data_IF_491237101673
#
_entry.id   IF_491237101673
#
_cell.length_a   1.000
_cell.length_b   1.000
_cell.length_c   1.000
_cell.angle_alpha   90.00
_cell.angle_beta   90.00
_cell.angle_gamma   90.00
#
_symmetry.space_group_name_H-M   'P 1'
#
loop_
_entity.id
_entity.type
_entity.pdbx_description
1 polymer ?
#
# COMPACT_ATOMS: atom_id res chain seq x y z
N UNK A 1 -8.34 -2.60 -18.91
CA UNK A 1 -8.99 -1.07 -19.21
C UNK A 1 -10.11 -1.38 -20.14
N UNK A 2 -10.52 -0.23 -20.21
CA UNK A 2 -11.65 -0.36 -21.74
C UNK A 2 -11.01 -0.43 -22.78
N UNK A 3 -10.01 0.14 -23.08
CA UNK A 3 -8.95 0.44 -24.30
C UNK A 3 -8.07 -1.62 -24.41
N UNK A 4 -7.68 -1.67 -22.98
CA UNK A 4 -6.75 -3.26 -23.79
C UNK A 4 -8.01 -4.04 -23.54
N UNK A 5 -9.87 -4.09 -23.45
CA UNK A 5 -10.70 -5.26 -23.67
C UNK A 5 -10.62 -4.97 -25.10
N UNK A 6 -10.77 -3.81 -25.63
CA UNK A 6 -11.34 -3.56 -27.17
C UNK A 6 -10.10 -3.87 -27.84
N UNK A 7 -8.60 -3.56 -27.61
CA UNK A 7 -7.64 -4.24 -28.44
C UNK A 7 -7.70 -5.88 -28.10
N UNK A 8 -7.77 -6.40 -26.81
CA UNK A 8 -8.40 -7.60 -27.04
C UNK A 8 -9.40 -8.78 -28.15
N UNK A 9 -10.28 -7.81 -28.23
CA UNK A 9 -11.73 -8.54 -29.33
C UNK A 9 -11.10 -8.53 -30.34
N UNK A 10 -10.28 -7.24 -30.90
CA UNK A 10 -9.65 -6.72 -32.17
C UNK A 10 -8.36 -7.60 -32.75
N UNK A 11 -7.77 -8.06 -31.61
CA UNK A 11 -6.49 -8.68 -32.33
C UNK A 11 -6.73 -10.51 -32.19
N UNK A 12 -8.04 -11.09 -31.18
CA UNK A 12 -8.18 -11.98 -31.20
C UNK A 12 -9.50 -12.23 -32.29
N UNK A 13 -9.83 -11.58 -32.78
CA UNK A 13 -11.00 -11.69 -34.28
C UNK A 13 -12.12 -11.74 -33.62
N UNK A 14 -12.43 -11.67 -32.53
CA UNK A 14 -13.57 -12.20 -31.77
C UNK A 14 -14.92 -11.49 -32.49
N UNK A 15 -16.09 -12.58 -32.64
CA UNK A 15 -17.36 -11.70 -33.51
C UNK A 15 -17.68 -12.18 -32.82
N UNK A 16 -18.85 -10.69 -32.44
CA UNK A 16 -19.83 -10.59 -31.07
C UNK A 16 -20.03 -11.62 -29.88
N UNK A 17 -18.49 -11.22 -29.04
CA UNK A 17 -18.54 -11.97 -28.00
C UNK A 17 -19.08 -11.43 -26.42
N UNK A 18 -19.03 -12.36 -25.64
CA UNK A 18 -20.08 -12.05 -24.66
C UNK A 18 -19.12 -11.50 -23.90
N UNK A 19 -19.25 -10.54 -22.82
CA UNK A 19 -18.21 -9.84 -21.90
C UNK A 19 -18.95 -10.16 -20.96
N UNK A 20 -18.32 -10.42 -19.98
CA UNK A 20 -18.32 -10.30 -17.97
C UNK A 20 -17.43 -9.59 -17.78
N UNK A 21 -17.56 -8.92 -16.93
CA UNK A 21 -17.37 -7.76 -16.52
C UNK A 21 -17.45 -8.38 -14.63
N UNK A 22 -16.61 -8.66 -13.89
CA UNK A 22 -16.80 -8.73 -12.31
C UNK A 22 -15.97 -6.93 -11.63
N UNK A 23 -16.64 -6.57 -10.62
CA UNK A 23 -16.25 -5.74 -10.01
C UNK A 23 -14.98 -5.59 -9.85
N UNK A 24 -14.17 -4.55 -9.82
CA UNK A 24 -12.38 -4.15 -9.31
C UNK A 24 -12.70 -3.98 -7.66
N UNK A 25 -13.34 -3.89 -7.42
CA UNK A 25 -13.65 -3.61 -5.71
C UNK A 25 -13.58 -5.17 -5.19
N UNK A 26 -12.69 -4.87 -4.00
CA UNK A 26 -12.30 -5.69 -3.11
C UNK A 26 -12.46 -5.27 -1.35
N UNK A 27 -13.76 -5.07 -0.77
CA UNK A 27 -14.07 -4.22 0.20
C UNK A 27 -13.34 -4.72 1.73
N UNK A 28 -12.87 -6.40 1.55
CA UNK A 28 -11.92 -6.91 2.83
C UNK A 28 -10.33 -6.23 2.74
N UNK A 29 -9.58 -5.50 1.81
CA UNK A 29 -8.63 -5.55 1.65
C UNK A 29 -8.50 -3.90 2.26
N UNK A 30 -7.82 -3.43 3.46
CA UNK A 30 -8.03 -1.98 3.86
C UNK A 30 -6.58 -1.27 2.95
N UNK A 31 -6.74 -0.22 2.52
CA UNK A 31 -5.69 0.68 1.88
C UNK A 31 -5.03 2.02 2.44
N UNK A 32 -3.87 1.71 3.28
CA UNK A 32 -3.22 2.10 3.88
C UNK A 32 -1.97 2.95 2.73
N UNK A 33 -1.59 4.38 3.06
CA UNK A 33 -0.59 4.89 3.13
C UNK A 33 0.35 5.47 3.98
N UNK A 34 1.65 5.59 3.92
CA UNK A 34 2.46 5.92 4.98
C UNK A 34 3.27 6.67 4.20
N UNK A 35 3.30 8.10 4.40
CA UNK A 35 4.16 9.24 3.63
C UNK A 35 5.24 9.56 4.22
N UNK A 36 6.24 9.89 3.46
CA UNK A 36 7.37 10.30 4.23
C UNK A 36 8.40 9.72 5.43
N UNK A 37 8.16 8.68 5.52
CA UNK A 37 9.07 7.54 6.44
C UNK A 37 10.70 7.54 5.94
N UNK A 38 11.70 7.69 6.53
CA UNK A 38 12.97 7.36 6.41
C UNK A 38 13.12 5.71 6.77
N UNK A 39 14.32 5.12 6.32
CA UNK A 39 14.22 3.66 5.84
C UNK A 39 14.28 2.91 7.53
N UNK A 40 15.19 3.80 8.66
CA UNK A 40 15.00 3.17 10.07
C UNK A 40 13.36 3.88 10.76
N UNK A 41 12.55 4.34 10.02
CA UNK A 41 11.09 4.30 10.40
C UNK A 41 10.34 3.55 9.54
N UNK A 42 10.62 3.11 8.36
CA UNK A 42 9.62 2.31 7.67
C UNK A 42 9.91 0.87 8.45
N UNK A 43 11.05 0.58 8.91
CA UNK A 43 11.76 -0.63 10.06
C UNK A 43 11.03 -0.91 10.54
N UNK A 44 10.79 0.10 11.66
CA UNK A 44 10.17 0.18 12.87
C UNK A 44 8.84 -0.36 12.88
N UNK A 45 8.07 0.71 11.55
CA UNK A 45 6.80 0.63 11.32
C UNK A 45 6.33 -1.06 10.62
N UNK A 46 7.43 -1.85 10.09
CA UNK A 46 6.92 -2.75 9.85
C UNK A 46 7.04 -3.50 10.89
N UNK A 47 8.15 -3.85 11.92
CA UNK A 47 8.29 -4.88 12.83
C UNK A 47 7.03 -4.74 14.16
N UNK A 48 6.45 -3.19 14.23
CA UNK A 48 5.57 -3.03 14.87
C UNK A 48 4.32 -3.68 14.27
N UNK A 49 4.11 -3.50 12.85
CA UNK A 49 2.67 -4.02 12.05
C UNK A 49 3.03 -5.61 12.35
N UNK A 50 4.20 -6.30 11.43
CA UNK A 50 4.12 -7.66 11.77
C UNK A 50 3.74 -8.07 13.46
N UNK A 51 4.31 -7.69 14.68
CA UNK A 51 4.04 -7.88 15.86
C UNK A 51 2.50 -7.64 15.83
N UNK A 52 1.56 -7.21 15.58
CA UNK A 52 -0.07 -6.85 15.91
C UNK A 52 -0.75 -7.92 14.54
N UNK A 53 0.39 -8.65 13.39
CA UNK A 53 -0.51 -9.30 12.88
C UNK A 53 0.10 -10.91 12.77
N UNK A 54 0.38 -11.31 14.47
CA UNK A 54 0.98 -12.41 14.67
C UNK A 54 0.59 -13.92 13.90
N UNK A 55 1.60 -14.61 13.70
CA UNK A 55 1.00 -15.71 13.24
C UNK A 55 0.28 -15.86 11.34
N UNK A 56 -0.16 -14.48 11.19
CA UNK A 56 -0.29 -14.13 10.05
C UNK A 56 0.43 -14.35 8.10
N UNK A 57 0.31 -14.55 7.50
CA UNK A 57 1.03 -14.40 6.50
C UNK A 57 0.96 -13.25 5.50
N UNK A 58 2.33 -13.28 5.15
CA UNK A 58 2.13 -11.97 4.43
C UNK A 58 3.21 -11.67 3.58
N UNK A 59 3.12 -10.27 2.53
CA UNK A 59 4.46 -10.11 1.31
C UNK A 59 5.08 -9.01 1.63
N UNK A 60 6.36 -8.86 1.59
CA UNK A 60 6.66 -7.50 1.52
C UNK A 60 7.37 -6.87 0.33
N UNK A 61 6.42 -6.04 -0.74
CA UNK A 61 7.34 -5.53 -2.07
C UNK A 61 8.35 -4.60 -1.80
N UNK A 62 9.25 -5.06 -2.61
CA UNK A 62 10.69 -4.15 -2.69
C UNK A 62 11.33 -3.87 -4.02
N UNK A 63 11.66 -2.62 -4.29
CA UNK A 63 12.37 -1.91 -5.68
C UNK A 63 13.25 -2.85 -6.23
N UNK A 64 14.14 -3.61 -5.39
CA UNK A 64 15.14 -4.00 -5.55
C UNK A 64 15.77 -5.56 -4.59
N UNK A 65 16.73 -6.23 -5.58
CA UNK A 65 17.35 -7.70 -4.80
C UNK A 65 17.79 -7.21 -3.43
N UNK A 66 18.60 -6.04 -3.68
CA UNK A 66 19.32 -5.91 -2.45
C UNK A 66 18.77 -5.73 -1.69
N UNK A 67 17.47 -4.66 -1.29
CA UNK A 67 16.71 -3.92 -0.79
C UNK A 67 15.76 -5.08 -0.30
N UNK A 68 15.05 -6.57 -1.04
CA UNK A 68 14.35 -7.43 -0.69
C UNK A 68 15.32 -8.21 0.52
N UNK A 69 16.57 -8.45 0.23
CA UNK A 69 17.78 -9.23 0.83
C UNK A 69 17.86 -8.48 2.06
N UNK A 70 18.32 -7.62 2.20
CA UNK A 70 18.21 -6.44 3.69
C UNK A 70 17.15 -6.28 4.28
N UNK A 71 15.32 -6.16 3.96
CA UNK A 71 14.90 -6.10 4.71
C UNK A 71 14.46 -8.05 5.28
N UNK A 72 14.49 -8.95 4.58
CA UNK A 72 14.62 -9.93 4.79
C UNK A 72 15.57 -10.49 6.31
N UNK A 73 16.70 -9.74 6.30
CA UNK A 73 17.89 -10.35 6.79
C UNK A 73 17.49 -9.45 8.28
N UNK A 74 17.05 -8.09 8.62
CA UNK A 74 16.68 -7.45 9.30
C UNK A 74 15.44 -7.89 10.09
N UNK A 75 14.64 -8.67 9.55
CA UNK A 75 13.70 -9.36 9.83
C UNK A 75 13.56 -10.56 10.98
N UNK A 76 14.50 -11.38 10.17
CA UNK A 76 15.59 -12.87 10.56
C UNK A 76 15.83 -11.88 11.75
N UNK A 77 16.73 -11.08 12.22
CA UNK A 77 17.48 -10.72 13.28
C UNK A 77 16.56 -10.55 14.16
N UNK A 78 15.44 -10.52 13.78
CA UNK A 78 14.02 -10.09 14.98
C UNK A 78 13.00 -11.44 15.83
N UNK A 79 14.00 -12.82 14.51
CA UNK A 79 13.10 -13.94 15.06
C UNK A 79 12.00 -14.31 14.33
N UNK A 80 11.71 -13.51 12.95
CA UNK A 80 10.58 -13.61 12.19
C UNK A 80 10.95 -14.62 11.36
N UNK A 81 10.50 -15.64 10.55
CA UNK A 81 10.12 -16.51 10.40
C UNK A 81 10.09 -15.94 8.92
N UNK A 82 11.01 -15.45 8.05
CA UNK A 82 10.52 -14.55 6.65
C UNK A 82 11.96 -15.23 5.56
N UNK A 83 11.57 -15.60 4.27
CA UNK A 83 12.35 -15.82 3.03
C UNK A 83 12.60 -14.71 2.05
N UNK A 84 13.62 -14.79 1.10
CA UNK A 84 13.78 -13.84 -0.26
C UNK A 84 13.02 -14.36 -1.26
N UNK A 85 12.83 -13.68 -2.52
CA UNK A 85 12.27 -14.06 -3.53
C UNK A 85 12.48 -12.99 -4.36
N UNK A 86 13.59 -13.28 -5.37
CA UNK A 86 13.70 -12.17 -6.73
C UNK A 86 14.51 -12.94 -7.61
N UNK A 87 14.68 -12.60 -9.08
CA UNK A 87 14.63 -13.22 -9.68
C UNK A 87 16.32 -13.49 -10.11
N UNK A 88 17.02 -13.14 -9.69
CA UNK A 88 18.52 -13.03 -8.89
C UNK A 88 18.43 -14.31 -8.41
N UNK A 89 17.89 -15.05 -7.80
CA UNK A 89 18.01 -16.80 -6.70
C UNK A 89 17.47 -17.79 -7.96
N UNK A 90 18.24 -18.53 -7.85
CA UNK A 90 18.15 -20.20 -8.58
C UNK A 90 16.95 -20.77 -8.79
N UNK A 91 16.54 -20.98 -9.32
CA UNK A 91 15.32 -21.59 -9.27
C UNK A 91 14.87 -22.75 -8.49
N UNK A 92 15.76 -23.64 -7.83
CA UNK A 92 15.88 -24.17 -6.65
C UNK A 92 15.55 -23.47 -5.29
N UNK A 93 16.17 -22.49 -5.03
CA UNK A 93 15.69 -21.85 -4.13
C UNK A 93 14.22 -20.98 -4.33
N UNK A 94 14.19 -20.31 -5.09
CA UNK A 94 12.61 -20.04 -5.60
C UNK A 94 11.47 -20.65 -4.93
N UNK A 95 11.78 -21.92 -5.67
CA UNK A 95 10.82 -23.19 -5.65
C UNK A 95 10.64 -23.54 -3.90
N UNK A 96 11.56 -23.56 -3.12
CA UNK A 96 11.43 -23.79 -1.83
C UNK A 96 11.42 -22.47 -1.16
N UNK A 97 11.40 -21.36 -1.36
CA UNK A 97 10.45 -20.33 -0.42
C UNK A 97 9.40 -20.42 -0.95
N UNK A 98 8.74 -20.87 -2.08
CA UNK A 98 7.31 -20.83 -2.55
C UNK A 98 7.16 -21.76 -1.96
N UNK A 99 7.19 -22.76 -1.59
CA UNK A 99 6.81 -24.31 -0.93
C UNK A 99 6.98 -23.46 0.65
N UNK A 100 7.82 -23.42 0.73
CA UNK A 100 7.64 -22.87 2.56
C UNK A 100 6.80 -21.79 2.86
N UNK A 101 6.64 -20.58 2.09
CA UNK A 101 5.48 -20.01 2.05
C UNK A 101 4.13 -20.69 2.18
N UNK A 102 3.72 -21.58 1.12
CA UNK A 102 2.08 -22.00 0.59
C UNK A 102 2.18 -22.82 1.98
N UNK A 103 2.82 -23.72 2.78
CA UNK A 103 3.09 -24.38 3.66
C UNK A 103 3.01 -24.01 4.74
N UNK A 104 3.31 -22.71 5.30
CA UNK A 104 3.12 -22.02 6.31
C UNK A 104 4.50 -22.13 7.41
N UNK A 105 5.36 -22.55 6.71
CA UNK A 105 6.61 -23.02 7.11
C UNK A 105 7.83 -21.57 7.32
N UNK A 106 7.16 -20.71 6.50
CA UNK A 106 7.91 -19.20 6.88
C UNK A 106 6.19 -18.26 6.71
N UNK A 107 6.43 -17.17 7.80
CA UNK A 107 5.64 -16.18 7.63
C UNK A 107 5.15 -14.93 6.66
N UNK A 108 6.78 -14.66 6.50
CA UNK A 108 6.84 -13.03 5.37
C UNK A 108 7.85 -14.34 4.30
N UNK A 109 7.13 -13.42 2.70
CA UNK A 109 8.34 -13.29 1.62
C UNK A 109 8.73 -11.78 1.34
N UNK A 110 9.69 -11.49 1.57
CA UNK A 110 10.29 -10.30 1.07
C UNK A 110 10.94 -10.57 -0.39
N UNK A 111 9.93 -9.63 -1.12
CA UNK A 111 10.21 -10.07 -2.24
C UNK A 111 10.14 -9.07 -3.86
N UNK A 112 10.73 -9.09 -5.31
CA UNK A 112 10.32 -8.17 -5.87
C UNK A 112 9.12 -8.29 -6.86
N UNK A 113 8.88 -7.58 -7.54
CA UNK A 113 7.93 -8.37 -8.49
C UNK A 113 7.59 -9.48 -9.08
N UNK A 114 8.82 -10.54 -9.26
CA UNK A 114 8.87 -11.37 -9.81
C UNK A 114 8.11 -12.79 -9.08
N UNK A 115 7.95 -12.45 -7.80
CA UNK A 115 7.18 -12.78 -6.64
C UNK A 115 5.41 -12.85 -6.97
N UNK A 116 4.81 -13.44 -8.10
CA UNK A 116 3.67 -13.07 -8.47
C UNK A 116 2.98 -13.89 -8.82
N UNK A 117 3.32 -14.21 -10.41
CA UNK A 117 2.13 -15.95 -11.42
C UNK A 117 2.74 -16.54 -10.89
N UNK A 118 1.66 -17.47 -10.18
CA UNK A 118 1.41 -19.22 -9.89
C UNK A 118 1.28 -19.03 -8.61
N UNK A 119 1.39 -17.95 -7.38
CA UNK A 119 0.63 -17.74 -6.19
C UNK A 119 -0.68 -17.88 -6.03
N UNK A 120 -0.87 -19.41 -5.57
CA UNK A 120 -2.29 -19.07 -4.72
C UNK A 120 -2.69 -19.77 -3.46
N UNK A 121 -2.02 -18.74 -2.79
CA UNK A 121 -1.86 -18.78 -1.37
C UNK A 121 -3.29 -18.38 -0.89
N UNK A 122 -4.54 -18.21 -0.25
CA UNK A 122 -5.54 -18.20 -0.32
C UNK A 122 -6.15 -16.90 1.16
N UNK A 123 -4.49 -17.50 1.94
CA UNK A 123 -5.10 -16.86 3.34
C UNK A 123 -3.38 -15.88 3.74
N UNK A 124 -3.22 -15.10 2.70
CA UNK A 124 -2.50 -14.07 2.77
C UNK A 124 -2.98 -12.90 3.66
N UNK A 125 -2.82 -12.75 4.82
CA UNK A 125 -3.48 -11.72 5.45
C UNK A 125 -3.42 -10.47 5.44
N UNK A 126 -2.02 -10.25 4.85
CA UNK A 126 -1.09 -8.84 4.64
C UNK A 126 0.06 -8.17 2.93
N UNK A 127 0.08 -7.38 2.76
CA UNK A 127 0.62 -6.88 1.81
C UNK A 127 1.60 -5.29 2.14
N UNK A 128 2.89 -5.20 2.17
CA UNK A 128 3.19 -4.41 2.48
C UNK A 128 4.04 -3.38 0.87
N UNK A 129 4.34 -2.81 1.08
CA UNK A 129 4.89 -2.04 0.07
C UNK A 129 6.39 -1.34 0.06
N UNK A 130 7.31 -1.56 0.59
CA UNK A 130 8.41 -0.94 0.91
C UNK A 130 8.72 0.49 -0.13
N UNK A 131 8.70 0.27 -1.31
CA UNK A 131 8.99 1.43 -2.39
C UNK A 131 7.73 1.29 -2.92
N UNK A 132 7.46 2.46 -3.34
CA UNK A 132 6.16 2.80 -4.68
C UNK A 132 6.56 2.19 -5.71
N UNK A 133 5.15 1.19 -6.47
CA UNK A 133 4.98 0.74 -7.10
C UNK A 133 5.22 1.40 -8.49
N UNK A 134 5.65 0.95 -10.12
CA UNK A 134 5.68 1.57 -10.86
C UNK A 134 4.48 1.97 -11.64
N UNK A 135 3.52 1.34 -10.99
CA UNK A 135 1.95 1.74 -11.97
C UNK A 135 0.64 1.21 -10.68
N UNK A 136 -0.56 2.17 -10.78
CA UNK A 136 -1.46 1.69 -10.05
C UNK A 136 -2.06 -0.21 -10.44
N UNK A 137 -1.80 -0.57 -11.46
CA UNK A 137 -1.83 -2.39 -11.89
C UNK A 137 -0.88 -2.65 -11.45
N UNK A 138 0.34 -2.70 -11.52
CA UNK A 138 1.10 -3.27 -10.67
C UNK A 138 0.95 -3.42 -9.16
N UNK A 139 0.23 -2.34 -8.59
CA UNK A 139 0.35 -2.37 -7.02
C UNK A 139 -1.01 -3.09 -6.65
N UNK A 140 -1.97 -3.03 -7.49
CA UNK A 140 -3.31 -3.53 -7.61
C UNK A 140 -3.34 -5.04 -7.42
N UNK A 141 -2.65 -5.61 -8.30
CA UNK A 141 -2.14 -7.26 -8.62
C UNK A 141 -1.47 -7.57 -7.21
N UNK A 142 -0.36 -6.79 -6.93
CA UNK A 142 0.39 -7.46 -5.79
C UNK A 142 -0.74 -7.48 -4.57
N UNK A 143 -1.51 -5.94 -4.29
CA UNK A 143 -2.41 -6.01 -3.35
C UNK A 143 -3.18 -7.18 -2.99
N UNK A 144 -4.02 -7.47 -4.10
CA UNK A 144 -4.75 -8.50 -4.67
C UNK A 144 -4.66 -9.81 -4.22
N UNK A 145 -3.51 -9.71 -3.85
CA UNK A 145 -2.98 -11.40 -3.72
C UNK A 145 -3.72 -11.49 -2.02
N UNK A 146 -3.54 -10.21 -1.20
CA UNK A 146 -4.21 -10.59 0.27
C UNK A 146 -5.88 -11.03 0.16
N UNK A 147 -6.46 -11.56 0.90
CA UNK A 147 -7.65 -12.05 1.27
C UNK A 147 -8.37 -12.78 0.32
N UNK A 148 -7.87 -13.17 -0.81
CA UNK A 148 -8.71 -14.29 -1.51
C UNK A 148 -9.66 -14.95 -0.66
N UNK A 149 -9.90 -15.48 0.28
CA UNK A 149 -10.88 -16.47 1.16
C UNK A 149 -11.44 -15.30 1.36
N UNK A 150 -12.02 -13.94 0.86
CA UNK A 150 -12.46 -12.88 1.33
C UNK A 150 -12.27 -12.48 2.92
N UNK A 151 -11.83 -12.99 3.50
CA UNK A 151 -11.59 -12.17 4.90
C UNK A 151 -10.63 -10.99 4.92
N UNK A 152 -10.86 -9.92 5.97
CA UNK A 152 -10.22 -9.15 5.89
C UNK A 152 -8.85 -9.27 6.49
N UNK A 153 -8.34 -7.82 5.06
CA UNK A 153 -6.64 -7.95 5.22
C UNK A 153 -5.97 -6.66 4.89
N UNK A 154 -4.76 -6.48 5.27
CA UNK A 154 -4.05 -5.07 5.27
C UNK A 154 -3.37 -5.00 4.17
N UNK A 155 -3.23 -3.76 3.68
CA UNK A 155 -2.39 -3.14 2.84
C UNK A 155 -1.72 -2.09 3.45
N UNK A 156 -0.17 -2.05 3.17
CA UNK A 156 0.29 -0.68 3.47
C UNK A 156 1.52 -0.19 2.48
N UNK A 157 1.38 0.99 1.81
CA UNK A 157 2.12 1.33 0.77
C UNK A 157 3.12 2.56 1.60
N UNK A 158 4.55 2.42 1.34
CA UNK A 158 5.06 3.53 2.16
C UNK A 158 5.71 4.48 0.92
N UNK A 159 5.52 5.12 0.53
CA UNK A 159 5.92 6.55 -0.07
C UNK A 159 6.86 7.54 0.00
N UNK A 160 7.69 7.75 -0.62
CA UNK A 160 8.85 8.58 -0.58
C UNK A 160 8.97 9.10 -1.90
N UNK A 161 9.52 10.53 -2.25
CA UNK A 161 9.93 11.67 -3.00
C UNK A 161 11.06 10.70 -3.47
N UNK A 162 12.17 9.99 -3.11
CA UNK A 162 13.03 9.22 -3.42
C UNK A 162 12.66 8.41 -4.22
N UNK A 163 11.92 7.62 -4.27
CA UNK A 163 11.74 6.55 -4.51
C UNK A 163 10.76 6.46 -6.21
N UNK A 164 10.15 8.15 -6.47
CA UNK A 164 9.65 8.58 -7.40
C UNK A 164 10.53 8.98 -8.32
N UNK A 165 11.68 9.89 -7.80
CA UNK A 165 12.81 10.33 -8.49
C UNK A 165 13.56 8.88 -8.99
N UNK A 166 13.47 7.94 -8.43
CA UNK A 166 14.61 7.14 -9.14
C UNK A 166 13.02 6.29 -9.80
N UNK A 167 11.81 6.11 -9.95
CA UNK A 167 11.06 5.50 -11.01
C UNK A 167 11.02 6.47 -12.25
N UNK A 168 10.75 7.60 -11.66
CA UNK A 168 10.83 8.63 -13.11
C UNK A 168 12.45 8.06 -13.99
N UNK A 169 13.27 8.43 -13.36
CA UNK A 169 14.58 7.88 -14.26
C UNK A 169 14.27 6.97 -14.94
N UNK A 170 13.77 5.62 -14.32
CA UNK A 170 13.52 4.25 -14.86
C UNK A 170 12.64 4.24 -16.11
N UNK A 171 11.59 5.25 -15.91
CA UNK A 171 10.62 5.31 -16.63
C UNK A 171 11.02 6.32 -17.86
N UNK A 172 11.84 7.26 -17.67
CA UNK A 172 12.38 8.11 -18.83
C UNK A 172 13.48 7.55 -19.73
N UNK A 173 14.56 6.53 -19.29
CA UNK A 173 15.59 5.50 -19.58
C UNK A 173 15.11 4.48 -20.40
N UNK A 174 13.28 3.93 -20.39
CA UNK A 174 12.48 2.84 -21.16
C UNK A 174 12.01 2.93 -22.45
N UNK A 175 12.05 2.54 -23.48
CA UNK A 175 11.93 2.24 -25.01
C UNK A 175 10.10 2.91 -24.96
N UNK A 176 9.33 2.89 -23.72
CA UNK A 176 7.98 3.10 -23.80
C UNK A 176 7.89 4.18 -22.74
N UNK A 177 8.90 5.49 -22.76
CA UNK A 177 8.74 6.54 -21.56
C UNK A 177 8.00 7.15 -21.24
N UNK A 178 7.12 7.65 -22.46
CA UNK A 178 5.75 8.24 -22.05
C UNK A 178 4.52 7.97 -21.45
N UNK A 179 4.36 6.42 -21.99
CA UNK A 179 3.74 5.30 -21.18
C UNK A 179 3.97 4.85 -19.51
N UNK A 180 4.76 4.94 -19.41
CA UNK A 180 5.54 4.88 -18.52
C UNK A 180 5.94 5.74 -17.30
N UNK A 181 5.53 7.00 -17.80
CA UNK A 181 5.49 8.33 -17.21
C UNK A 181 4.55 8.65 -16.26
N UNK A 182 3.07 8.34 -17.87
CA UNK A 182 1.81 8.56 -17.27
C UNK A 182 1.43 7.77 -16.22
N UNK A 183 1.91 6.54 -16.46
CA UNK A 183 1.40 5.44 -15.37
C UNK A 183 1.82 5.72 -13.48
N UNK A 184 3.32 5.91 -14.03
CA UNK A 184 3.95 6.30 -12.75
C UNK A 184 3.29 7.83 -11.96
N UNK A 185 2.87 8.45 -12.76
CA UNK A 185 2.27 9.91 -12.15
C UNK A 185 0.71 9.11 -11.55
N UNK A 186 0.40 8.56 -12.53
CA UNK A 186 -1.15 8.14 -11.91
C UNK A 186 -0.70 7.27 -10.37
N UNK A 187 0.11 6.96 -10.08
CA UNK A 187 0.87 6.10 -8.79
C UNK A 187 0.96 7.06 -8.14
N UNK A 188 1.81 8.06 -8.36
CA UNK A 188 1.80 9.15 -7.68
C UNK A 188 0.77 9.63 -7.12
N UNK A 189 -0.24 10.09 -7.99
CA UNK A 189 -2.21 10.61 -7.56
C UNK A 189 -2.44 9.84 -6.62
N UNK A 190 -2.15 8.46 -6.64
CA UNK A 190 -2.72 7.48 -6.07
C UNK A 190 -2.47 8.10 -4.85
N UNK A 191 -1.10 7.28 -4.41
CA UNK A 191 -0.19 7.78 -3.06
C UNK A 191 -0.36 9.03 -2.02
N UNK A 192 -0.58 9.71 -2.66
CA UNK A 192 -0.69 11.55 -2.52
C UNK A 192 -1.99 12.04 -2.30
N UNK A 193 -2.58 11.41 -3.11
CA UNK A 193 -4.03 11.78 -2.73
C UNK A 193 -4.89 11.92 -1.33
N UNK A 194 -5.60 12.98 -0.95
CA UNK A 194 -6.49 13.33 0.38
C UNK A 194 -8.20 13.26 -0.11
N UNK A 195 -8.18 11.95 -0.73
CA UNK A 195 -9.34 11.82 -1.22
C UNK A 195 -9.92 9.80 -0.72
N UNK A 196 -10.61 9.39 -0.57
CA UNK A 196 -10.51 7.78 -0.84
C UNK A 196 -10.34 7.11 -1.74
N UNK A 197 -9.32 6.32 -1.01
CA UNK A 197 -8.05 5.45 -2.17
C UNK A 197 -8.85 4.52 -2.87
N UNK A 198 -9.91 3.94 -2.05
CA UNK A 198 -10.69 2.75 -3.09
C UNK A 198 -11.45 3.90 -4.84
N UNK A 199 -11.91 5.11 -4.20
CA UNK A 199 -12.63 5.53 -5.50
C UNK A 199 -11.40 5.78 -6.33
N UNK A 200 -10.21 6.06 -5.89
CA UNK A 200 -9.39 6.16 -6.91
C UNK A 200 -8.89 4.99 -8.25
N UNK A 201 -9.24 4.03 -7.00
CA UNK A 201 -8.35 2.46 -7.53
C UNK A 201 -9.64 2.14 -8.99
N UNK A 202 -11.16 1.97 -8.65
CA UNK A 202 -12.12 1.82 -9.02
C UNK A 202 -12.41 2.74 -10.09
N UNK A 203 -12.06 3.91 -9.72
CA UNK A 203 -12.05 5.02 -11.03
C UNK A 203 -11.12 4.92 -12.44
N UNK A 204 -9.63 4.39 -11.82
CA UNK A 204 -8.64 3.99 -12.61
C UNK A 204 -9.42 3.01 -13.28
N UNK A 205 -9.59 1.83 -13.34
CA UNK A 205 -9.95 0.59 -13.67
C UNK A 205 -11.75 0.91 -14.78
N UNK A 206 -12.16 2.16 -14.21
CA UNK A 206 -13.36 2.73 -15.00
C UNK A 206 -14.95 2.33 -14.73
N UNK A 207 -14.53 2.10 -13.09
CA UNK A 207 -15.70 2.01 -12.38
C UNK A 207 -16.13 3.24 -11.70
N UNK A 208 -17.28 3.65 -11.44
CA UNK A 208 -17.42 4.75 -10.66
C UNK A 208 -18.25 4.75 -9.56
N UNK A 209 -17.77 4.86 -8.18
CA UNK A 209 -18.17 4.85 -7.22
C UNK A 209 -18.68 5.95 -6.45
N UNK A 210 -19.30 6.13 -5.68
CA UNK A 210 -20.10 7.42 -5.39
C UNK A 210 -19.75 7.76 -3.87
N UNK A 211 -19.44 6.64 -3.08
CA UNK A 211 -19.69 6.54 -1.62
C UNK A 211 -17.95 6.12 -1.06
N UNK A 212 -17.45 7.12 -0.32
CA UNK A 212 -16.33 6.37 0.48
C UNK A 212 -15.62 5.05 1.24
N UNK A 213 -14.97 4.20 0.96
CA UNK A 213 -14.96 2.89 1.26
C UNK A 213 -15.45 2.61 3.17
N UNK A 214 -14.99 3.72 3.61
CA UNK A 214 -14.92 3.49 5.38
C UNK A 214 -13.07 2.79 5.77
N UNK A 215 -13.04 2.12 5.04
CA UNK A 215 -11.72 1.64 5.19
C UNK A 215 -10.26 1.52 4.78
N UNK A 216 -10.20 3.25 4.31
CA UNK A 216 -8.51 3.35 3.68
C UNK A 216 -8.17 4.20 4.68
N UNK A 217 -6.99 4.94 5.06
CA UNK A 217 -6.40 5.58 5.68
C UNK A 217 -6.91 7.00 6.02
N UNK A 218 -7.11 7.05 4.38
CA UNK A 218 -8.43 8.66 4.40
C UNK A 218 -9.28 8.74 4.50
N UNK A 219 -10.27 7.92 4.52
CA UNK A 219 -11.46 7.57 5.37
C UNK A 219 -11.59 7.93 7.13
N UNK A 220 -10.64 6.89 7.20
CA UNK A 220 -10.39 6.27 8.90
C UNK A 220 -9.66 8.11 9.60
N UNK A 221 -9.46 9.00 8.77
CA UNK A 221 -8.47 9.85 9.06
C UNK A 221 -8.78 11.21 7.78
N UNK A 222 -9.60 11.75 7.89
CA UNK A 222 -9.69 12.56 6.67
C UNK A 222 -9.25 14.00 7.09
N UNK A 223 -7.84 14.33 6.25
CA UNK A 223 -7.32 15.22 6.25
C UNK A 223 -8.19 16.88 6.74
N UNK A 224 -8.23 17.66 7.89
CA UNK A 224 -8.81 19.18 7.85
C UNK A 224 -8.00 19.56 7.14
N UNK A 225 -8.32 20.70 6.39
CA UNK A 225 -7.95 21.86 5.84
C UNK A 225 -8.30 23.19 5.86
N UNK A 226 -7.47 23.77 5.53
CA UNK A 226 -6.71 25.45 5.68
C UNK A 226 -6.58 26.36 4.23
N UNK A 227 -6.76 27.66 4.45
CA UNK A 227 -6.31 28.61 3.36
C UNK A 227 -5.49 28.59 3.56
N UNK A 228 -4.47 28.02 2.69
CA UNK A 228 -3.31 27.83 2.12
C UNK A 228 -2.66 29.02 1.11
N UNK A 229 -3.37 29.78 0.62
CA UNK A 229 -3.57 30.51 -0.62
C UNK A 229 -2.59 31.24 0.12
N UNK A 230 -1.62 31.81 0.47
CA UNK A 230 -0.44 32.77 0.79
C UNK A 230 0.80 31.95 1.09
N UNK A 231 0.64 30.52 1.42
CA UNK A 231 1.60 29.31 1.30
C UNK A 231 2.02 29.19 -0.38
N UNK A 232 0.88 28.97 -1.06
CA UNK A 232 0.80 28.74 -2.01
C UNK A 232 1.22 29.78 -3.06
N UNK A 233 0.95 31.21 -2.72
CA UNK A 233 1.49 32.28 -3.70
C UNK A 233 2.58 32.46 -3.18
N UNK A 234 3.37 32.12 -1.88
CA UNK A 234 5.10 32.24 -2.29
C UNK A 234 5.93 31.67 -3.06
N UNK A 235 5.10 29.95 -2.61
CA UNK A 235 6.22 29.53 -3.47
C UNK A 235 5.78 29.44 -5.42
N UNK A 236 3.90 29.88 -5.94
CA UNK A 236 4.43 29.93 -6.80
C UNK A 236 5.01 31.14 -7.15
N UNK A 237 5.25 32.06 -6.65
CA UNK A 237 5.92 33.37 -7.00
C UNK A 237 7.29 33.86 -7.29
N UNK A 238 7.66 32.49 -6.34
CA UNK A 238 9.51 32.34 -6.31
C UNK A 238 9.63 31.56 -7.75
N UNK A 239 8.94 30.50 -7.93
CA UNK A 239 8.83 29.76 -9.53
C UNK A 239 8.72 31.14 -10.60
N UNK A 240 7.88 31.58 -10.26
CA UNK A 240 7.25 32.49 -11.79
C UNK A 240 9.29 33.79 -11.66
N UNK A 241 9.44 33.85 -10.49
CA UNK A 241 10.87 35.11 -10.21
C UNK A 241 12.14 34.34 -11.25
N UNK A 242 12.48 32.88 -10.53
CA UNK A 242 13.28 32.00 -11.04
C UNK A 242 13.01 31.55 -12.45
N UNK A 243 11.77 32.25 -13.68
CA UNK A 243 11.86 32.16 -14.81
C UNK A 243 11.46 30.77 -14.85
N UNK A 244 10.70 30.09 -14.43
CA UNK A 244 10.66 28.43 -14.42
C UNK A 244 11.51 27.46 -14.13
N UNK A 245 12.95 27.67 -13.75
CA UNK A 245 14.20 27.15 -14.04
C UNK A 245 14.50 26.52 -13.09
N UNK A 246 13.56 26.20 -12.04
CA UNK A 246 14.00 26.00 -10.76
C UNK A 246 13.59 24.62 -10.40
N UNK A 247 14.25 23.54 -9.60
CA UNK A 247 13.64 22.15 -9.60
C UNK A 247 12.92 22.52 -7.92
N UNK A 248 12.31 21.34 -7.17
CA UNK A 248 11.88 21.33 -5.82
C UNK A 248 12.47 21.86 -4.67
N UNK A 249 13.82 20.79 -5.05
CA UNK A 249 15.06 21.27 -3.96
C UNK A 249 15.40 22.83 -3.75
N UNK A 250 15.78 23.57 -4.82
CA UNK A 250 16.07 24.48 -5.35
C UNK A 250 15.02 25.47 -5.01
N UNK A 251 13.84 25.47 -4.99
CA UNK A 251 12.64 26.71 -4.68
C UNK A 251 12.58 26.49 -3.15
N UNK A 252 12.88 25.16 -2.50
CA UNK A 252 12.92 25.18 -0.71
C UNK A 252 13.98 26.24 -0.51
N UNK A 253 15.36 25.85 -1.28
CA UNK A 253 16.28 26.74 -0.66
C UNK A 253 15.80 28.22 -0.75
N UNK A 254 15.26 28.79 -1.50
CA UNK A 254 14.96 30.28 -1.78
C UNK A 254 13.85 30.27 -0.79
N UNK A 255 12.64 29.49 -0.87
CA UNK A 255 12.23 29.67 -0.36
C UNK A 255 12.39 30.20 1.85
N UNK A 256 13.06 29.52 2.00
CA UNK A 256 14.02 29.28 3.04
C UNK A 256 14.91 30.52 3.71
N UNK A 257 15.63 31.06 2.20
CA UNK A 257 16.82 31.72 2.60
C UNK A 257 17.90 30.72 2.39
N UNK A 258 18.22 29.84 2.00
CA UNK A 258 19.67 29.59 2.42
C UNK A 258 20.33 29.70 1.40
N UNK A 259 21.94 29.80 1.05
CA UNK A 259 22.63 29.71 0.12
C UNK A 259 23.61 28.58 -0.11
N UNK A 260 22.71 28.08 -1.18
CA UNK A 260 23.33 26.78 -1.48
C UNK A 260 24.49 26.87 -2.57
N UNK A 261 25.03 26.31 -2.74
CA UNK A 261 25.59 26.71 -4.35
C UNK A 261 25.27 26.97 -5.55
N UNK A 262 23.94 26.15 -5.89
CA UNK A 262 23.39 26.95 -7.65
C UNK A 262 22.19 27.82 -6.62
N UNK A 263 22.28 28.24 -5.53
CA UNK A 263 21.45 29.08 -5.50
C UNK A 263 22.12 30.74 -5.51
N UNK A 264 23.23 30.96 -5.36
CA UNK A 264 24.47 31.59 -5.41
C UNK A 264 24.85 31.78 -6.78
N UNK A 265 24.84 30.83 -7.47
CA UNK A 265 25.47 30.42 -8.99
C UNK A 265 24.90 31.04 -9.96
N UNK A 266 23.44 31.15 -9.52
CA UNK A 266 21.85 32.17 -10.02
C UNK A 266 21.77 33.08 -9.65
N UNK A 267 22.21 33.56 -9.22
CA UNK A 267 21.92 35.19 -8.08
C UNK A 267 20.24 34.71 -7.46
N UNK A 268 19.68 33.64 -7.35
CA UNK A 268 18.30 33.32 -6.62
C UNK A 268 18.54 34.51 -5.51
N UNK A 269 19.33 34.35 -4.26
CA UNK A 269 19.58 35.19 -2.92
C UNK A 269 19.18 36.76 -3.25
N UNK A 270 18.88 37.50 -4.72
CA UNK A 270 18.72 38.83 -5.40
C UNK A 270 16.82 38.66 -5.18
N UNK A 271 16.10 37.72 -5.64
CA UNK A 271 15.11 37.70 -5.59
C UNK A 271 14.29 37.74 -4.57
N UNK A 272 13.08 38.81 -4.41
CA UNK A 272 11.91 39.20 -3.78
C UNK A 272 11.73 38.26 -2.85
N UNK A 273 11.71 36.92 -3.22
CA UNK A 273 10.78 35.81 -2.35
C UNK A 273 11.90 34.60 -1.94
N UNK A 274 13.11 35.36 -2.13
CA UNK A 274 14.27 34.60 -1.07
C UNK A 274 14.01 34.90 0.63
N UNK A 275 13.87 34.07 1.11
CA UNK A 275 13.91 34.07 2.59
C UNK A 275 11.75 34.34 2.79
N UNK A 276 11.36 34.17 1.79
CA UNK A 276 9.70 34.39 1.74
C UNK A 276 8.83 33.39 2.72
N UNK A 277 9.36 32.05 3.23
CA UNK A 277 8.81 30.70 3.59
C UNK A 277 9.91 30.85 4.31
N UNK A 278 10.93 31.50 5.54
CA UNK A 278 11.92 30.86 6.46
C UNK A 278 10.75 30.57 7.53
N UNK A 279 9.58 30.90 8.16
CA UNK A 279 8.83 30.40 9.27
C UNK A 279 7.78 29.30 8.90
N UNK A 280 8.43 28.33 7.57
CA UNK A 280 7.88 27.13 7.28
C UNK A 280 9.00 26.35 7.17
N UNK A 281 9.32 25.33 8.04
CA UNK A 281 10.55 24.46 7.75
C UNK A 281 10.69 23.64 6.47
N UNK A 282 11.73 23.51 6.43
CA UNK A 282 11.45 22.51 5.03
C UNK A 282 11.02 21.04 4.89
N UNK A 283 10.71 20.33 5.59
CA UNK A 283 9.98 19.31 5.91
C UNK A 283 8.52 19.58 5.61
N UNK A 284 8.16 20.58 5.58
CA UNK A 284 6.64 20.96 5.62
C UNK A 284 6.76 21.83 4.28
N UNK A 285 7.84 22.72 3.88
CA UNK A 285 7.60 22.65 2.58
C UNK A 285 7.86 21.54 1.26
N UNK A 286 7.87 20.42 1.50
CA UNK A 286 8.09 19.51 1.11
C UNK A 286 6.63 18.76 0.85
N UNK A 287 6.08 19.07 2.21
CA UNK A 287 4.69 18.43 2.01
C UNK A 287 3.62 19.10 1.45
N UNK A 288 3.54 20.48 1.93
CA UNK A 288 2.99 21.85 0.82
C UNK A 288 3.41 21.72 -0.21
N UNK A 289 4.47 21.54 -1.49
CA UNK A 289 4.72 21.56 -2.40
C UNK A 289 4.18 20.11 -2.94
N UNK A 290 4.67 19.29 -2.36
CA UNK A 290 3.59 17.86 -2.94
C UNK A 290 1.76 18.54 -3.10
N UNK A 291 1.63 19.20 -2.48
CA UNK A 291 0.25 19.35 -2.50
C UNK A 291 -0.51 19.80 -3.73
N UNK A 292 0.23 21.19 -3.25
CA UNK A 292 0.52 21.80 -4.53
C UNK A 292 0.80 20.91 -5.95
N UNK A 293 1.57 20.52 -5.96
CA UNK A 293 1.60 19.50 -7.49
C UNK A 293 0.07 18.27 -7.89
N UNK A 294 0.16 18.21 -6.62
CA UNK A 294 -1.28 16.92 -6.59
C UNK A 294 -2.47 17.99 -7.08
N UNK A 295 -2.77 18.99 -6.33
CA UNK A 295 -3.59 20.30 -6.73
C UNK A 295 -3.40 20.81 -8.28
N UNK A 296 -2.33 20.51 -8.88
CA UNK A 296 -2.20 21.40 -10.31
C UNK A 296 -1.69 22.22 -10.01
N UNK A 297 -1.17 23.40 -9.12
CA UNK A 297 -0.84 24.39 -9.52
C UNK A 297 0.47 24.50 -9.76
N UNK A 298 1.32 23.72 -9.88
CA UNK A 298 2.74 23.47 -10.47
C UNK A 298 2.74 21.96 -11.42
N UNK A 299 3.32 21.84 -12.23
CA UNK A 299 3.94 20.66 -12.96
C UNK A 299 5.31 20.53 -12.76
N UNK A 300 5.67 19.27 -12.91
CA UNK A 300 7.34 19.10 -13.04
C UNK A 300 7.70 18.82 -14.64
N UNK A 301 8.50 19.55 -15.30
CA UNK A 301 8.93 19.47 -16.86
C UNK A 301 10.18 18.38 -16.47
N UNK A 302 9.80 17.05 -16.62
CA UNK A 302 11.16 15.85 -16.47
C UNK A 302 11.92 16.38 -17.76
N UNK A 303 11.75 16.30 -18.70
CA UNK A 303 12.71 16.28 -19.92
C UNK A 303 13.17 17.85 -19.46
N UNK A 304 13.02 18.79 -19.02
CA UNK A 304 13.47 20.11 -18.80
C UNK A 304 14.58 19.78 -17.29
N UNK A 305 15.38 19.23 -16.64
CA UNK A 305 16.06 18.99 -15.75
C UNK A 305 15.09 19.08 -14.10
N UNK A 306 14.06 18.52 -14.44
CA UNK A 306 13.01 18.40 -13.58
C UNK A 306 13.04 19.57 -12.89
N UNK A 307 12.74 20.98 -14.22
CA UNK A 307 12.13 22.75 -13.92
C UNK A 307 10.38 22.37 -13.80
N UNK A 308 9.99 23.55 -12.29
CA UNK A 308 8.92 23.51 -12.10
C UNK A 308 8.12 24.85 -12.91
N UNK A 309 7.15 24.00 -13.62
CA UNK A 309 6.31 24.74 -14.14
C UNK A 309 5.33 25.52 -13.84
N UNK A 310 4.46 26.21 -13.99
CA UNK A 310 3.10 27.53 -13.59
C UNK A 310 2.16 26.95 -14.58
N UNK A 311 0.88 25.86 -14.08
CA UNK A 311 -0.17 25.86 -14.39
C UNK A 311 -1.32 27.04 -14.24
N UNK A 312 -2.42 26.90 -15.60
CA UNK A 312 -3.47 27.92 -15.56
C UNK A 312 -3.96 27.76 -14.67
N UNK A 313 -4.30 27.06 -13.56
CA UNK A 313 -4.94 26.82 -12.14
C UNK A 313 -4.08 27.50 -11.11
N UNK A 314 -2.50 27.33 -11.19
CA UNK A 314 -1.67 28.06 -10.28
C UNK A 314 -1.30 29.33 -10.38
N UNK A 315 -1.72 30.21 -11.69
CA UNK A 315 -1.22 31.43 -12.19
C UNK A 315 -2.71 32.04 -11.49
N UNK A 316 -4.07 31.49 -11.28
CA UNK A 316 -5.75 31.79 -11.05
C UNK A 316 -4.85 32.36 -9.30
N UNK A 317 -4.43 31.13 -9.19
CA UNK A 317 -3.97 31.44 -7.14
C UNK A 317 -3.14 32.69 -7.28
N UNK A 318 -1.98 32.46 -8.25
CA UNK A 318 -0.99 33.51 -7.83
C UNK A 318 -1.19 35.03 -7.97
N UNK A 319 -2.43 34.78 -9.06
CA UNK A 319 -3.01 36.52 -9.15
C UNK A 319 -4.14 36.99 -8.23
N UNK A 320 -4.49 36.39 -7.54
CA UNK A 320 -5.62 36.22 -6.11
C UNK A 320 -6.61 36.14 -6.72
N UNK A 321 -7.45 35.36 -8.15
CA UNK A 321 -8.88 35.00 -8.86
C UNK A 321 -8.70 33.59 -8.36
N UNK A 322 -8.24 32.81 -7.58
CA UNK A 322 -8.84 31.61 -6.88
C UNK A 322 -7.85 31.61 -5.71
N UNK A 323 -8.72 30.82 -4.23
CA UNK A 323 -7.88 30.20 -2.75
C UNK A 323 -7.64 29.60 -3.33
N UNK A 324 -6.55 28.30 -2.33
CA UNK A 324 -6.20 27.08 -2.26
C UNK A 324 -6.20 26.42 -1.35
N UNK A 325 -6.78 25.54 -1.27
CA UNK A 325 -7.68 24.99 0.49
C UNK A 325 -6.29 23.73 0.51
N UNK A 326 -5.19 24.12 1.68
CA UNK A 326 -4.32 22.98 1.85
C UNK A 326 -4.63 21.56 2.98
N UNK A 327 -4.39 20.57 3.16
CA UNK A 327 -4.23 19.77 4.02
C UNK A 327 -3.56 20.06 5.31
N UNK A 328 -3.81 20.46 6.52
CA UNK A 328 -3.15 20.43 7.58
C UNK A 328 -2.01 19.44 7.99
N UNK A 329 -0.69 19.52 7.89
CA UNK A 329 0.29 18.66 8.16
C UNK A 329 0.22 17.98 9.32
N UNK A 330 -0.18 16.70 9.99
CA UNK A 330 -0.50 16.21 11.17
C UNK A 330 1.37 15.62 11.09
N UNK A 331 2.09 15.95 12.46
CA UNK A 331 3.37 14.82 12.18
C UNK A 331 2.57 14.15 13.71
N UNK A 332 2.61 13.27 14.08
CA UNK A 332 3.27 12.36 15.08
C UNK A 332 4.64 12.60 15.71
N UNK A 333 4.24 13.55 16.71
CA UNK A 333 5.85 13.63 17.51
C UNK A 333 6.50 12.37 17.60
N UNK A 334 7.47 12.12 16.90
CA UNK A 334 8.44 10.71 17.60
C UNK A 334 8.93 11.42 19.21
N UNK A 335 8.36 11.30 19.81
CA UNK A 335 8.75 12.06 21.01
C UNK A 335 10.09 10.75 21.68
N UNK A 336 11.19 11.20 21.03
CA UNK A 336 12.40 10.90 21.29
C UNK A 336 12.94 10.88 23.10
N UNK A 337 11.61 10.66 23.70
CA UNK A 337 12.65 10.85 25.40
C UNK A 337 12.58 9.82 26.22
N UNK A 338 13.51 10.15 27.15
CA UNK A 338 14.00 8.93 27.89
C UNK A 338 12.45 9.17 29.24
N UNK A 339 11.61 9.15 29.63
CA UNK A 339 11.10 9.30 30.17
C UNK A 339 9.51 8.55 30.28
N UNK A 340 9.22 7.73 31.18
CA UNK A 340 7.75 7.04 31.79
C UNK A 340 6.93 6.75 30.73
N UNK A 341 6.75 5.74 30.91
CA UNK A 341 6.06 5.09 29.60
C UNK A 341 4.08 5.48 30.32
N UNK A 342 3.57 6.36 29.70
CA UNK A 342 2.43 5.87 29.49
C UNK A 342 1.71 5.06 28.47
N UNK A 343 0.96 4.10 29.05
CA UNK A 343 0.09 3.57 27.86
C UNK A 343 -0.90 4.32 27.69
N UNK A 344 -0.48 4.28 26.30
CA UNK A 344 -1.68 4.70 25.27
C UNK A 344 -2.49 3.62 24.96
N UNK A 345 -3.82 3.40 25.91
CA UNK A 345 -4.64 2.65 25.48
C UNK A 345 -5.52 2.94 24.05
N UNK A 346 -5.07 2.33 23.07
CA UNK A 346 -5.48 2.22 21.77
C UNK A 346 -6.53 1.91 21.94
N UNK A 347 -7.87 2.59 21.82
CA UNK A 347 -9.03 1.23 21.94
C UNK A 347 -8.87 0.25 20.67
N UNK A 348 -9.29 -0.65 20.42
CA UNK A 348 -9.33 -1.95 19.95
C UNK A 348 -10.80 -1.47 19.00
N UNK A 349 -10.81 -0.68 17.98
CA UNK A 349 -11.82 -0.91 17.13
C UNK A 349 -11.24 -1.83 15.78
N UNK A 350 -12.29 -3.12 16.29
CA UNK A 350 -12.16 -4.02 15.09
C UNK A 350 -12.85 -3.53 13.69
N UNK A 351 -12.10 -3.59 13.10
CA UNK A 351 -13.02 -2.62 11.70
C UNK A 351 -13.43 -4.11 10.95
N UNK A 352 -14.50 -4.17 10.55
CA UNK A 352 -15.97 -4.54 9.89
C UNK A 352 -16.29 -5.62 11.05
N UNK A 353 -17.54 -5.90 11.56
CA UNK A 353 -17.52 -6.59 12.70
C UNK A 353 -18.25 -8.23 12.03
N UNK A 354 -17.24 -9.15 12.68
CA UNK A 354 -17.70 -10.66 12.91
C UNK A 354 -18.68 -10.10 13.88
N UNK A 355 -19.87 -10.94 13.87
CA UNK A 355 -20.80 -10.55 14.96
C UNK A 355 -19.98 -11.25 16.52
N UNK A 356 -19.80 -10.77 17.11
CA UNK A 356 -19.05 -11.27 18.59
C UNK A 356 -19.37 -12.29 19.08
N UNK A 357 -18.56 -13.18 19.61
CA UNK A 357 -18.91 -14.67 20.01
C UNK A 357 -18.28 -15.65 19.39
N UNK A 358 -16.98 -15.03 18.75
CA UNK A 358 -15.98 -15.86 18.36
C UNK A 358 -15.07 -16.44 19.53
N UNK A 359 -14.48 -17.94 20.20
CA UNK A 359 -14.00 -18.44 20.97
C UNK A 359 -12.42 -18.11 20.08
N UNK A 360 -11.44 -17.40 20.44
CA UNK A 360 -9.92 -17.36 20.05
C UNK A 360 -9.34 -18.68 20.41
N UNK A 361 -9.41 -19.01 22.02
CA UNK A 361 -8.86 -20.21 22.13
C UNK A 361 -9.20 -21.61 21.07
N UNK A 362 -11.15 -21.66 20.66
CA UNK A 362 -11.03 -22.52 19.81
C UNK A 362 -10.68 -22.31 18.30
N UNK A 363 -10.79 -21.14 18.16
CA UNK A 363 -9.82 -20.59 16.68
C UNK A 363 -8.83 -21.40 16.69
N UNK A 364 -7.22 -21.10 17.55
CA UNK A 364 -6.40 -21.59 17.48
C UNK A 364 -6.51 -22.99 17.57
N UNK A 365 -7.02 -23.80 18.69
CA UNK A 365 -6.87 -25.34 18.22
C UNK A 365 -7.41 -25.66 16.81
N UNK A 366 -8.33 -25.23 16.06
CA UNK A 366 -9.02 -25.63 14.96
C UNK A 366 -7.69 -25.59 14.29
N UNK A 367 -6.79 -24.45 13.83
CA UNK A 367 -6.22 -24.31 13.46
C UNK A 367 -4.73 -25.09 13.58
N UNK A 368 -4.70 -25.08 14.80
CA UNK A 368 -3.72 -26.55 14.81
C UNK A 368 -3.70 -27.93 14.41
N UNK A 369 -4.92 -28.00 14.54
CA UNK A 369 -5.79 -29.63 13.87
C UNK A 369 -5.51 -29.34 12.86
N UNK A 370 -6.11 -28.34 11.95
CA UNK A 370 -6.19 -28.32 10.51
C UNK A 370 -4.54 -28.19 10.38
N UNK A 371 -3.21 -27.79 10.62
CA UNK A 371 -1.90 -27.83 10.28
C UNK A 371 -1.72 -29.60 10.62
N UNK A 372 -2.07 -30.46 11.31
CA UNK A 372 -1.50 -31.71 11.39
C UNK A 372 -2.22 -32.22 10.60
N UNK A 373 -3.23 -32.13 10.33
CA UNK A 373 -4.08 -32.89 8.85
C UNK A 373 -3.58 -32.67 7.96
N UNK A 374 -3.26 -31.45 7.62
CA UNK A 374 -2.55 -31.00 6.10
C UNK A 374 -0.75 -31.42 6.33
N UNK A 375 -0.47 -31.45 7.38
CA UNK A 375 1.17 -32.33 7.26
C UNK A 375 1.00 -33.38 7.34
N UNK A 376 0.06 -34.30 7.77
CA UNK A 376 -0.16 -35.70 7.67
C UNK A 376 -0.40 -36.28 5.58
N UNK A 377 -1.65 -35.16 5.08
CA UNK A 377 -2.15 -35.41 3.77
C UNK A 377 -1.06 -35.03 2.95
N UNK A 378 0.11 -33.98 3.41
CA UNK A 378 1.05 -33.61 2.39
C UNK A 378 0.26 -32.20 1.57
N UNK A 379 -0.65 -31.76 2.23
CA UNK A 379 -1.43 -30.34 1.39
C UNK A 379 -1.35 -29.56 1.90
N UNK A 380 -1.23 -27.69 1.53
CA UNK A 380 -1.12 -27.12 1.99
C UNK A 380 -2.23 -26.68 2.87
N UNK A 381 -2.42 -26.02 4.28
CA UNK A 381 -3.16 -26.40 5.35
C UNK A 381 -4.62 -25.63 5.06
N UNK A 382 -4.74 -24.32 4.45
CA UNK A 382 -5.80 -23.64 3.37
C UNK A 382 -6.79 -24.51 2.77
N UNK A 383 -6.07 -25.72 2.01
CA UNK A 383 -6.94 -26.74 1.33
C UNK A 383 -7.55 -27.63 2.13
N UNK A 384 -7.48 -27.83 3.32
CA UNK A 384 -8.14 -28.55 4.31
C UNK A 384 -9.46 -27.72 4.79
N UNK A 385 -9.12 -27.18 5.05
CA UNK A 385 -10.20 -25.89 5.47
C UNK A 385 -9.64 -24.80 5.48
N UNK A 386 -10.31 -23.58 5.08
CA UNK A 386 -9.93 -22.31 5.08
C UNK A 386 -10.10 -21.21 5.64
N UNK A 387 -9.45 -20.26 6.35
CA UNK A 387 -9.63 -19.68 7.72
C UNK A 387 -11.21 -19.15 7.66
N UNK A 388 -11.61 -18.75 6.84
CA UNK A 388 -13.26 -18.30 6.68
C UNK A 388 -14.09 -19.45 7.06
N UNK A 389 -13.96 -20.40 6.85
CA UNK A 389 -14.27 -21.94 7.61
C UNK A 389 -13.96 -22.11 8.79
N UNK A 390 -12.79 -21.69 9.16
CA UNK A 390 -12.49 -22.09 10.66
C UNK A 390 -13.00 -21.00 11.66
N UNK A 391 -12.88 -19.74 11.39
CA UNK A 391 -13.92 -18.58 11.75
C UNK A 391 -15.35 -19.10 12.29
N UNK A 392 -16.31 -19.58 10.77
CA UNK A 392 -17.42 -20.28 11.34
C UNK A 392 -17.55 -21.16 12.51
N UNK A 393 -16.72 -21.77 11.94
CA UNK A 393 -16.03 -23.45 13.10
C UNK A 393 -16.13 -22.77 14.13
N UNK A 394 -15.65 -22.06 15.09
CA UNK A 394 -15.47 -21.11 16.23
C UNK A 394 -16.92 -20.44 16.70
N UNK A 395 -17.69 -20.08 15.24
CA UNK A 395 -18.71 -19.03 15.90
C UNK A 395 -20.09 -19.74 16.23
N UNK A 396 -20.36 -21.07 15.02
CA UNK A 396 -21.13 -21.84 15.35
C UNK A 396 -21.16 -23.12 16.35
N UNK A 397 -19.93 -23.68 16.16
CA UNK A 397 -19.45 -24.63 17.56
C UNK A 397 -20.20 -25.65 16.85
N UNK A 398 -20.43 -26.61 15.96
CA UNK A 398 -20.88 -27.50 15.33
C UNK A 398 -21.01 -28.84 16.03
N UNK A 399 -21.84 -29.75 17.02
CA UNK A 399 -21.08 -30.73 17.67
C UNK A 399 -21.81 -31.93 16.96
N UNK A 400 -22.29 -32.38 15.62
CA UNK A 400 -22.46 -33.50 14.92
C UNK A 400 -22.05 -32.93 13.62
N UNK A 401 -21.67 -34.12 12.93
CA UNK A 401 -21.02 -34.10 11.61
C UNK A 401 -21.91 -33.53 10.35
N UNK A 402 -23.10 -33.36 10.34
CA UNK A 402 -24.33 -32.53 9.89
C UNK A 402 -24.00 -31.53 9.78
N UNK A 403 -24.34 -30.99 11.12
CA UNK A 403 -24.16 -29.39 11.60
C UNK A 403 -23.13 -29.07 10.83
N UNK A 404 -21.82 -29.72 11.11
CA UNK A 404 -20.51 -29.16 10.28
C UNK A 404 -20.77 -29.14 8.98
N UNK A 405 -21.18 -30.15 8.02
CA UNK A 405 -21.74 -29.82 6.56
C UNK A 405 -22.59 -29.16 6.24
N UNK A 406 -22.83 -28.04 6.97
CA UNK A 406 -24.00 -27.24 6.83
C UNK A 406 -23.10 -26.09 6.47
N UNK A 407 -21.94 -25.98 7.17
CA UNK A 407 -21.25 -24.84 6.78
C UNK A 407 -20.41 -24.23 5.68
N UNK A 408 -20.90 -22.97 5.05
CA UNK A 408 -20.15 -22.40 3.79
C UNK A 408 -18.98 -22.93 3.70
N UNK A 409 -18.65 -23.78 2.69
CA UNK A 409 -17.42 -24.04 2.56
C UNK A 409 -16.72 -25.21 2.28
N UNK A 410 -17.58 -26.23 3.35
CA UNK A 410 -17.51 -27.26 3.88
C UNK A 410 -18.50 -28.24 2.46
N UNK A 411 -17.49 -28.85 1.56
CA UNK A 411 -18.94 -30.02 0.94
C UNK A 411 -18.49 -31.32 1.17
N UNK A 412 -19.46 -32.03 0.72
CA UNK A 412 -19.64 -33.47 1.16
C UNK A 412 -17.89 -34.58 1.42
N UNK A 413 -17.08 -34.07 0.23
CA UNK A 413 -15.34 -34.59 0.35
C UNK A 413 -14.99 -34.41 1.71
N UNK A 414 -14.87 -32.93 2.28
CA UNK A 414 -14.26 -32.44 3.59
C UNK A 414 -15.16 -32.86 4.40
N UNK A 415 -16.36 -32.92 4.32
CA UNK A 415 -17.69 -33.38 5.16
C UNK A 415 -16.98 -35.30 6.38
N UNK A 416 -16.67 -35.65 5.25
CA UNK A 416 -16.34 -37.23 4.97
C UNK A 416 -15.41 -36.63 5.53
N UNK A 417 -14.03 -36.82 5.09
CA UNK A 417 -12.84 -37.03 5.24
C UNK A 417 -12.14 -36.19 6.84
N UNK A 418 -12.76 -35.05 7.07
CA UNK A 418 -12.17 -34.57 8.27
C UNK A 418 -13.33 -33.95 9.37
N UNK A 419 -14.73 -33.79 8.99
CA UNK A 419 -15.90 -33.79 9.95
C UNK A 419 -15.31 -34.32 11.43
N UNK A 420 -15.25 -35.72 11.39
CA UNK A 420 -15.27 -36.32 12.49
C UNK A 420 -14.05 -35.67 13.57
N UNK A 421 -13.00 -35.74 12.82
CA UNK A 421 -11.82 -34.59 14.21
C UNK A 421 -12.09 -33.13 14.30
N UNK A 422 -12.75 -32.59 13.38
CA UNK A 422 -13.00 -31.13 14.25
C UNK A 422 -14.33 -31.03 14.78
N UNK A 423 -15.48 -31.94 14.65
CA UNK A 423 -16.57 -32.03 15.82
C UNK A 423 -16.06 -32.38 16.93
N UNK A 424 -14.72 -33.18 17.03
CA UNK A 424 -14.39 -34.31 18.20
C UNK A 424 -13.69 -32.92 19.24
N UNK A 425 -13.17 -32.38 18.38
CA UNK A 425 -12.07 -31.02 19.04
C UNK A 425 -13.57 -29.92 19.30
N UNK A 426 -13.94 -29.62 18.62
CA UNK A 426 -15.46 -28.32 19.19
C UNK A 426 -15.95 -29.06 20.13
N UNK A 427 -16.08 -29.93 19.95
CA UNK A 427 -16.87 -30.36 21.35
C UNK A 427 -16.18 -30.50 23.17
N UNK A 428 -14.63 -30.38 22.85
CA UNK A 428 -13.92 -29.81 24.33
C UNK A 428 -14.12 -28.81 24.45
N UNK A 429 -14.91 -27.60 24.05
CA UNK A 429 -14.75 -26.08 23.94
C UNK A 429 -16.25 -26.12 24.30
N UNK A 430 -17.22 -26.70 24.31
CA UNK A 430 -19.12 -26.24 24.60
C UNK A 430 -19.42 -27.38 25.40
#
# INVERSE_FOLDING_TARGET
DKITREDIIRQLHLIQPRTFISSFDRPNISLDVKRGFQAKEKNKAILEFIHRHREESGIIYCMSRNKTETVAQMLQKQGIRCGVYHAGLSPQHRDETQNDFINDRIQVVCATIAFGMGIDKSNVRWVIHYNLPKSIESFYQEIGRAGRDGLPSDTVLFYSLGDLILLTKFATESNQQTINLEKLQRMQQYAEADICRRRILLSYFGETSTEDCGNCDVCKNPPQRFDGTVIVQKALSAIARAEQQISTGILIDILRGSYSAEVTAKGYQELKTFGAGRDIPPRDWQDYLLQMLQLGYFEIAYNENNHLKITPSGSDILFGKAKAMLAVIHREEIVTGKGKKKKVVIAKELPFGIPGGENEDLFEALRGLRKQIADQDGLPAYIVLSDKVLHLLSISRPTTIEAFGEISGIGEFKKKKYGKEFVNLIKQFV
#
